data_IF_499088845351
#
_entry.id   IF_499088845351
#
_cell.length_a   1.000
_cell.length_b   1.000
_cell.length_c   1.000
_cell.angle_alpha   90.00
_cell.angle_beta   90.00
_cell.angle_gamma   90.00
#
_symmetry.space_group_name_H-M   'P 1'
#
loop_
_entity.id
_entity.type
_entity.pdbx_description
1 polymer ?
#
# COMPACT_ATOMS: atom_id res chain seq x y z
N UNK A 1 -6.67 -2.15 28.83
CA UNK A 1 -7.51 -1.78 27.33
C UNK A 1 -6.19 -1.15 26.45
N UNK A 2 -6.37 -1.82 25.25
CA UNK A 2 -5.57 -1.53 24.24
C UNK A 2 -5.95 0.08 23.86
N UNK A 3 -5.55 1.02 23.34
CA UNK A 3 -5.86 2.62 22.52
C UNK A 3 -5.78 2.13 21.47
N UNK A 4 -6.30 3.49 20.61
CA UNK A 4 -5.96 3.04 18.95
C UNK A 4 -5.60 2.07 18.11
N UNK A 5 -7.13 1.61 18.22
CA UNK A 5 -7.39 0.02 17.78
C UNK A 5 -6.24 -0.75 17.46
N UNK A 6 -5.44 -0.66 18.75
CA UNK A 6 -3.89 -2.03 18.77
C UNK A 6 -4.85 -3.23 18.92
N UNK A 7 -3.84 -4.50 18.55
CA UNK A 7 -4.44 -5.70 19.24
C UNK A 7 -4.04 -6.01 20.84
N UNK A 8 -4.44 -7.05 21.34
CA UNK A 8 -4.04 -7.11 22.90
C UNK A 8 -3.46 -8.72 22.65
N UNK A 9 -2.18 -9.17 22.76
CA UNK A 9 -1.60 -10.11 22.93
C UNK A 9 -2.10 -10.64 23.93
N UNK A 10 -1.62 -12.53 23.81
CA UNK A 10 -2.09 -12.80 24.95
C UNK A 10 -1.46 -13.27 26.18
N UNK A 11 -0.05 -11.74 26.09
CA UNK A 11 0.76 -11.71 27.05
C UNK A 11 0.23 -10.22 27.94
N UNK A 12 -0.73 -9.45 27.29
CA UNK A 12 -0.75 -7.94 28.12
C UNK A 12 -0.74 -7.18 27.10
N UNK A 13 0.27 -7.45 25.30
CA UNK A 13 1.46 -6.11 24.82
C UNK A 13 0.14 -5.70 23.81
N UNK A 14 0.38 -4.31 23.75
CA UNK A 14 -0.50 -3.91 22.63
C UNK A 14 0.19 -3.53 21.03
N UNK A 15 -0.03 -3.91 20.36
CA UNK A 15 0.69 -3.55 18.66
C UNK A 15 0.08 -4.30 17.49
N UNK A 16 0.36 -4.37 16.54
CA UNK A 16 0.00 -4.88 15.05
C UNK A 16 0.53 -6.11 14.62
N UNK A 17 0.30 -6.40 13.87
CA UNK A 17 0.41 -7.42 12.93
C UNK A 17 0.30 -8.57 13.98
N UNK A 18 0.80 -10.02 12.89
CA UNK A 18 -0.04 -11.62 13.77
C UNK A 18 0.81 -11.97 15.35
N UNK A 19 1.70 -11.00 15.58
CA UNK A 19 2.22 -11.18 16.93
C UNK A 19 1.45 -10.99 18.35
N UNK A 20 0.73 -9.95 17.77
CA UNK A 20 -0.66 -8.99 18.24
C UNK A 20 -1.90 -9.16 18.44
N UNK A 21 -1.97 -9.67 17.02
CA UNK A 21 -3.72 -9.77 16.56
C UNK A 21 -3.80 -11.51 16.03
N UNK A 22 -2.97 -12.10 16.04
CA UNK A 22 -2.61 -13.45 16.28
C UNK A 22 -3.40 -14.65 16.99
N UNK A 23 -3.22 -15.73 16.94
CA UNK A 23 -3.72 -16.73 18.23
C UNK A 23 -2.70 -16.41 19.51
N UNK A 24 -4.19 -16.10 20.46
CA UNK A 24 -4.28 -15.86 21.73
C UNK A 24 -4.30 -14.62 21.80
N UNK A 25 -4.87 -13.78 21.09
CA UNK A 25 -5.20 -12.24 20.89
C UNK A 25 -6.68 -12.22 22.09
N UNK A 26 -6.76 -11.09 23.39
CA UNK A 26 -7.51 -11.20 24.04
C UNK A 26 -8.38 -10.22 23.83
N UNK A 27 -8.05 -9.04 22.99
CA UNK A 27 -8.97 -7.54 22.16
C UNK A 27 -8.70 -6.76 21.00
N UNK A 28 -9.49 -6.57 20.11
CA UNK A 28 -9.33 -6.28 18.87
C UNK A 28 -8.57 -6.75 18.40
N UNK A 29 -8.66 -7.94 18.23
CA UNK A 29 -7.88 -8.85 17.18
C UNK A 29 -8.20 -8.71 15.48
N UNK A 30 -9.05 -8.52 15.28
CA UNK A 30 -9.59 -7.75 13.58
C UNK A 30 -8.99 -6.30 13.78
N UNK A 31 -8.26 -5.74 14.90
CA UNK A 31 -7.68 -4.13 14.91
C UNK A 31 -6.42 -4.56 14.09
N UNK A 32 -6.34 -5.06 12.87
CA UNK A 32 -5.22 -4.22 11.81
C UNK A 32 -6.12 -3.23 11.75
N UNK A 33 -4.62 -1.99 11.79
CA UNK A 33 -4.88 -1.10 10.57
C UNK A 33 -4.92 -1.94 9.40
N UNK A 34 -5.71 -2.24 8.76
CA UNK A 34 -5.17 -2.37 7.01
C UNK A 34 -5.21 -1.05 6.85
N UNK A 35 -4.18 -0.68 6.82
CA UNK A 35 -3.06 0.06 5.80
C UNK A 35 -2.77 -1.58 5.22
N UNK A 36 -3.25 -2.54 5.41
CA UNK A 36 -3.29 -2.80 3.35
C UNK A 36 -3.65 -0.85 2.74
N UNK A 37 -2.92 -0.70 2.40
CA UNK A 37 -2.52 -0.03 1.59
C UNK A 37 -3.56 -1.17 0.56
N UNK A 38 -4.46 -0.46 -0.04
CA UNK A 38 -5.88 -1.48 -0.51
C UNK A 38 -4.28 -1.93 -1.71
N UNK A 39 -4.35 -2.77 -2.06
CA UNK A 39 -3.17 -3.96 -2.39
C UNK A 39 -3.12 -2.93 -3.79
N UNK A 40 -2.07 -2.30 -4.25
CA UNK A 40 -2.30 -1.50 -5.05
C UNK A 40 -2.56 -2.27 -6.44
N UNK A 41 -3.34 -3.20 -7.26
CA UNK A 41 -3.34 -3.49 -8.55
C UNK A 41 -2.58 -2.84 -9.14
N UNK A 42 -1.11 -3.30 -9.75
CA UNK A 42 -0.31 -2.35 -9.39
C UNK A 42 -0.47 -1.78 -11.04
N UNK A 43 -1.21 -0.64 -11.60
CA UNK A 43 -1.72 -0.40 -12.67
C UNK A 43 -0.85 -0.53 -13.57
N UNK A 44 -0.88 -1.24 -14.65
CA UNK A 44 0.06 -1.68 -15.71
C UNK A 44 -0.16 -0.30 -16.39
N UNK A 45 0.78 0.44 -17.27
CA UNK A 45 0.70 1.73 -17.91
C UNK A 45 1.92 1.40 -19.18
N UNK A 46 1.73 2.76 -19.97
CA UNK A 46 2.59 2.71 -20.86
C UNK A 46 2.92 1.24 -21.59
N UNK A 47 3.96 0.86 -22.30
CA UNK A 47 4.00 -0.14 -23.45
C UNK A 47 3.63 -1.59 -22.66
N UNK A 48 4.31 -1.72 -21.63
CA UNK A 48 3.57 -2.81 -20.90
C UNK A 48 2.22 -3.13 -20.58
N UNK A 49 1.43 -1.76 -20.42
CA UNK A 49 0.11 -1.68 -20.09
C UNK A 49 -1.10 -2.10 -21.47
N UNK A 50 -0.04 -1.82 -22.57
CA UNK A 50 -1.00 -1.65 -24.40
C UNK A 50 -1.14 -0.22 -24.26
N UNK A 51 -0.47 0.93 -23.36
CA UNK A 51 -0.26 2.06 -24.40
C UNK A 51 -1.62 2.82 -22.58
N UNK A 52 -1.56 1.95 -21.84
CA UNK A 52 -2.92 2.48 -20.88
C UNK A 52 -1.89 3.91 -19.88
N UNK A 53 -2.79 4.70 -20.00
CA UNK A 53 -2.54 5.67 -18.78
C UNK A 53 -2.74 5.63 -17.27
N UNK A 54 -1.98 6.29 -16.24
CA UNK A 54 -2.37 5.43 -14.93
C UNK A 54 -3.51 6.55 -14.83
N UNK A 55 -4.24 5.86 -13.96
CA UNK A 55 -5.12 6.76 -13.19
C UNK A 55 -4.95 7.92 -12.01
N UNK A 56 -5.78 9.05 -11.70
CA UNK A 56 -5.56 10.12 -11.39
C UNK A 56 -4.35 10.59 -11.32
N UNK A 57 -3.34 10.98 -12.57
CA UNK A 57 -3.18 11.40 -13.13
C UNK A 57 -1.54 10.75 -12.82
N UNK A 58 -1.52 9.50 -11.78
CA UNK A 58 0.24 8.85 -11.50
C UNK A 58 0.41 9.32 -12.74
N UNK A 59 2.23 8.94 -12.75
CA UNK A 59 3.44 9.11 -13.37
C UNK A 59 3.56 6.97 -13.92
N UNK A 60 3.78 7.05 -14.93
CA UNK A 60 3.90 5.56 -15.40
C UNK A 60 5.54 5.22 -15.54
N UNK A 61 6.01 4.57 -14.60
CA UNK A 61 7.56 4.16 -14.62
C UNK A 61 8.25 3.54 -15.71
N UNK A 62 9.09 3.41 -16.13
CA UNK A 62 10.15 2.84 -17.13
C UNK A 62 9.68 1.32 -17.09
N UNK A 63 8.80 1.19 -15.90
CA UNK A 63 8.47 -0.75 -15.94
C UNK A 63 7.21 -0.83 -16.21
N UNK A 64 6.30 0.18 -16.58
CA UNK A 64 5.29 0.38 -16.81
C UNK A 64 4.15 -0.08 -15.54
N UNK A 65 4.56 0.62 -14.43
CA UNK A 65 4.10 0.62 -13.34
C UNK A 65 3.51 1.82 -12.96
N UNK A 66 2.08 2.21 -12.41
CA UNK A 66 1.58 3.32 -11.92
C UNK A 66 2.16 3.83 -10.08
N UNK A 67 2.28 5.03 -9.82
CA UNK A 67 3.01 5.61 -8.92
C UNK A 67 3.49 6.99 -8.41
N UNK A 68 3.69 7.50 -7.61
CA UNK A 68 4.16 8.56 -7.34
C UNK A 68 5.81 8.79 -6.89
N UNK A 69 6.72 9.98 -7.00
CA UNK A 69 7.60 10.07 -7.08
C UNK A 69 8.62 9.85 -8.02
N UNK A 70 10.27 10.12 -7.49
CA UNK A 70 11.37 9.84 -8.43
C UNK A 70 10.88 8.65 -9.46
N UNK A 71 11.06 7.60 -8.93
CA UNK A 71 11.11 5.87 -9.18
C UNK A 71 9.73 5.69 -10.53
N UNK A 72 8.48 6.77 -10.27
CA UNK A 72 7.76 6.55 -10.96
C UNK A 72 7.70 7.46 -12.02
N UNK A 73 8.47 8.77 -11.37
CA UNK A 73 8.17 10.28 -12.33
C UNK A 73 9.30 10.36 -12.80
N UNK A 74 10.12 10.09 -12.79
CA UNK A 74 11.40 10.48 -12.42
C UNK A 74 12.37 9.85 -14.17
N UNK A 75 13.42 9.46 -14.27
CA UNK A 75 14.62 8.93 -15.53
C UNK A 75 13.59 7.86 -15.71
N UNK A 76 13.14 7.38 -17.40
CA UNK A 76 12.63 6.73 -17.94
C UNK A 76 10.96 6.52 -17.54
N UNK A 77 10.55 7.41 -17.19
CA UNK A 77 8.94 7.71 -17.37
C UNK A 77 8.28 7.49 -18.26
N UNK A 78 6.92 7.22 -18.77
CA UNK A 78 6.91 6.69 -19.92
C UNK A 78 5.73 7.97 -19.88
N UNK A 79 4.76 7.77 -19.09
CA UNK A 79 4.08 8.93 -18.93
C UNK A 79 3.55 9.70 -18.06
N UNK A 80 2.34 10.66 -18.30
CA UNK A 80 2.13 11.71 -17.00
C UNK A 80 2.99 12.16 -15.62
N UNK A 81 4.57 12.01 -16.23
CA UNK A 81 6.01 12.42 -15.34
C UNK A 81 6.03 13.50 -14.79
N UNK A 82 5.02 14.27 -14.95
CA UNK A 82 5.22 15.69 -14.00
C UNK A 82 4.16 15.50 -12.91
N UNK A 83 3.29 14.15 -12.59
CA UNK A 83 2.64 13.87 -11.43
C UNK A 83 1.08 14.21 -11.72
N UNK A 84 -0.08 14.55 -10.86
CA UNK A 84 -1.37 14.91 -11.02
C UNK A 84 -1.25 16.48 -10.43
#
# INVERSE_FOLDING_TARGET
MCTNNLCCSQFGFCGLGAQYCGVGCQSNCHGSPTTVEPVKTVQRCGIQGGGALCANGLCCSQFGFCGLGAKYCGVGCQSQCSGP
#
